data_IF_767496471061
#
_entry.id   IF_767496471061
#
_cell.length_a   1.000
_cell.length_b   1.000
_cell.length_c   1.000
_cell.angle_alpha   90.00
_cell.angle_beta   90.00
_cell.angle_gamma   90.00
#
_symmetry.space_group_name_H-M   'P 1'
#
loop_
_entity.id
_entity.type
_entity.pdbx_description
1 polymer ?
#
# COMPACT_ATOMS: atom_id res chain seq x y z
N UNK A 1 5.79 11.65 -35.27
CA UNK A 1 6.08 11.73 -33.42
C UNK A 1 6.92 10.45 -33.24
N UNK A 2 7.60 10.51 -32.08
CA UNK A 2 8.06 9.93 -31.59
C UNK A 2 7.66 9.13 -30.74
N UNK A 3 7.57 8.07 -30.21
CA UNK A 3 6.69 7.21 -29.08
C UNK A 3 6.87 8.07 -27.67
N UNK A 4 6.09 8.67 -26.57
CA UNK A 4 6.75 9.27 -25.42
C UNK A 4 6.96 7.44 -24.90
N UNK A 5 8.06 7.56 -24.44
CA UNK A 5 8.31 6.11 -23.69
C UNK A 5 7.91 7.01 -21.75
N UNK A 6 6.55 6.27 -22.19
CA UNK A 6 6.97 5.98 -20.59
C UNK A 6 7.97 6.12 -19.62
N UNK A 7 8.04 6.64 -18.52
CA UNK A 7 8.63 6.17 -17.24
C UNK A 7 8.85 4.66 -16.98
N UNK A 8 9.92 3.86 -16.79
CA UNK A 8 9.45 2.56 -16.08
C UNK A 8 8.86 2.68 -14.72
N UNK A 9 7.93 1.77 -14.81
CA UNK A 9 7.29 1.94 -13.51
C UNK A 9 8.08 1.38 -12.09
N UNK A 10 8.36 2.09 -10.74
CA UNK A 10 8.77 1.86 -9.77
C UNK A 10 7.79 1.79 -8.84
N UNK A 11 8.12 0.32 -7.62
CA UNK A 11 7.45 -0.13 -6.80
C UNK A 11 7.97 0.40 -5.40
N UNK A 12 7.02 0.84 -4.75
CA UNK A 12 7.57 1.11 -3.58
C UNK A 12 6.78 0.51 -2.49
N UNK A 13 7.37 -0.34 -1.45
CA UNK A 13 6.91 -1.47 -0.33
C UNK A 13 6.67 -0.76 0.78
N UNK A 14 5.05 -0.45 1.11
CA UNK A 14 5.07 0.22 2.45
C UNK A 14 4.81 -0.87 3.29
N UNK A 15 5.15 -1.31 4.75
CA UNK A 15 4.96 -2.35 5.50
C UNK A 15 3.92 -2.04 6.27
N UNK A 16 3.31 -2.88 7.62
CA UNK A 16 2.28 -2.69 8.44
C UNK A 16 3.57 -2.20 9.59
N UNK A 17 2.55 -1.61 10.46
CA UNK A 17 3.07 -1.76 11.58
C UNK A 17 3.54 -2.72 12.69
N UNK A 18 4.86 -2.28 12.92
CA UNK A 18 6.18 -3.65 13.91
C UNK A 18 6.91 -4.52 12.83
N UNK A 19 6.61 -4.23 11.55
CA UNK A 19 6.95 -5.09 10.53
C UNK A 19 8.55 -4.94 10.07
N UNK A 20 9.59 -4.70 11.32
CA UNK A 20 10.95 -4.51 11.37
C UNK A 20 12.27 -6.10 11.95
N UNK A 21 13.37 -6.26 11.24
CA UNK A 21 13.49 -6.02 9.70
C UNK A 21 12.34 -6.28 8.65
N UNK A 22 12.43 -5.19 7.64
CA UNK A 22 11.55 -5.59 6.73
C UNK A 22 11.68 -6.63 5.91
N UNK A 23 12.95 -6.81 5.33
CA UNK A 23 13.72 -7.77 4.79
C UNK A 23 13.27 -9.48 5.68
N UNK A 24 12.92 -9.67 6.89
CA UNK A 24 12.73 -10.67 7.58
C UNK A 24 10.80 -11.12 7.81
N UNK A 25 10.35 -9.78 7.58
CA UNK A 25 8.37 -9.90 7.19
C UNK A 25 8.01 -10.20 6.55
N UNK A 26 7.54 -10.59 6.45
CA UNK A 26 6.09 -11.22 5.36
C UNK A 26 6.68 -11.54 3.95
N UNK A 27 5.87 -11.30 2.91
CA UNK A 27 6.12 -11.04 1.82
C UNK A 27 6.95 -10.11 1.25
N UNK A 28 7.27 -9.16 1.78
CA UNK A 28 7.82 -7.79 1.39
C UNK A 28 9.50 -8.33 0.42
N UNK A 29 10.61 -8.86 0.83
CA UNK A 29 11.47 -9.43 0.46
C UNK A 29 11.02 -10.38 -0.81
N UNK A 30 10.39 -11.39 -0.48
CA UNK A 30 10.14 -12.11 -1.72
C UNK A 30 9.79 -10.93 -2.85
N UNK A 31 8.69 -10.27 -2.67
CA UNK A 31 7.94 -9.26 -3.50
C UNK A 31 9.25 -8.56 -4.19
N UNK A 32 10.19 -8.01 -3.58
CA UNK A 32 11.44 -7.33 -4.39
C UNK A 32 11.81 -8.15 -5.04
N UNK A 33 12.62 -9.18 -4.65
CA UNK A 33 13.36 -10.10 -5.65
C UNK A 33 12.47 -10.09 -6.54
N UNK A 34 11.35 -10.89 -6.71
CA UNK A 34 10.11 -10.96 -7.65
C UNK A 34 10.15 -9.73 -8.81
N UNK A 35 9.46 -8.74 -8.41
CA UNK A 35 9.89 -7.86 -9.24
C UNK A 35 11.10 -7.31 -9.84
N UNK A 36 12.47 -6.82 -9.37
CA UNK A 36 13.64 -7.14 -9.93
C UNK A 36 14.35 -8.08 -10.90
N UNK A 37 14.17 -9.45 -10.31
CA UNK A 37 13.94 -10.29 -11.55
C UNK A 37 13.45 -10.29 -12.83
N UNK A 38 11.81 -9.27 -12.74
CA UNK A 38 10.80 -8.82 -13.99
C UNK A 38 11.33 -7.81 -14.28
N UNK A 39 12.59 -6.86 -14.03
CA UNK A 39 13.37 -5.73 -14.67
C UNK A 39 12.08 -4.30 -13.78
N UNK A 40 11.88 -4.53 -12.63
CA UNK A 40 11.06 -3.57 -11.97
C UNK A 40 11.77 -3.40 -10.98
N UNK A 41 12.11 -1.68 -11.16
CA UNK A 41 12.75 -1.08 -9.80
C UNK A 41 11.63 -1.20 -8.59
N UNK A 42 12.36 -1.91 -7.29
CA UNK A 42 11.11 -2.08 -6.09
C UNK A 42 12.30 -1.81 -4.83
N UNK A 43 11.70 -0.39 -4.40
CA UNK A 43 11.86 0.04 -2.89
C UNK A 43 11.52 -0.63 -1.84
N UNK A 44 12.04 -1.46 -1.40
CA UNK A 44 11.67 -1.93 0.43
C UNK A 44 12.80 -2.04 1.43
N UNK A 45 12.76 -0.57 2.44
CA UNK A 45 13.55 -0.97 2.87
C UNK A 45 12.83 -0.93 4.33
N UNK A 46 13.53 -0.54 5.82
CA UNK A 46 13.18 -0.35 6.69
C UNK A 46 12.61 1.22 6.95
N UNK A 47 10.94 1.49 7.39
CA UNK A 47 10.65 2.55 7.39
C UNK A 47 11.14 3.07 8.71
N UNK A 48 10.73 4.21 9.22
CA UNK A 48 11.23 5.55 10.40
C UNK A 48 10.55 5.11 11.32
N UNK A 49 10.33 4.97 12.76
CA UNK A 49 9.04 4.91 13.34
C UNK A 49 8.40 3.35 13.13
N UNK A 50 9.25 2.50 13.18
CA UNK A 50 8.16 1.09 12.65
C UNK A 50 7.10 0.52 13.70
N UNK A 51 6.89 1.00 14.78
CA UNK A 51 6.35 0.36 15.87
C UNK A 51 4.97 1.47 15.44
N UNK A 52 5.05 2.58 15.86
CA UNK A 52 3.88 3.63 15.47
C UNK A 52 3.53 4.03 14.39
N UNK A 53 4.46 3.84 13.50
CA UNK A 53 3.85 4.26 12.29
C UNK A 53 3.32 5.45 11.81
N UNK A 54 3.93 6.70 12.36
CA UNK A 54 3.38 8.12 12.73
C UNK A 54 3.28 8.35 11.25
N UNK A 55 1.88 9.22 10.69
CA UNK A 55 2.22 9.43 9.68
C UNK A 55 2.67 10.78 9.75
N UNK A 56 2.90 11.54 10.60
CA UNK A 56 4.03 13.01 10.40
C UNK A 56 5.61 12.24 10.64
N UNK A 57 5.67 11.28 10.32
CA UNK A 57 6.81 10.27 10.08
C UNK A 57 7.05 9.57 8.76
N UNK A 58 6.17 8.96 8.70
CA UNK A 58 5.72 8.45 7.35
C UNK A 58 6.03 8.76 5.96
N UNK A 59 5.10 10.04 6.20
CA UNK A 59 4.48 10.21 4.40
C UNK A 59 5.86 11.45 4.51
N UNK A 60 6.47 11.96 4.89
CA UNK A 60 7.79 12.86 4.68
C UNK A 60 9.05 12.07 4.11
N UNK A 61 9.02 10.49 4.54
CA UNK A 61 9.90 9.70 4.19
C UNK A 61 9.73 9.19 2.75
N UNK A 62 8.04 8.58 3.18
CA UNK A 62 8.31 8.26 1.46
C UNK A 62 8.22 8.90 0.46
N UNK A 63 7.77 10.62 0.79
CA UNK A 63 8.03 11.40 -0.36
C UNK A 63 9.28 11.99 -0.75
N UNK A 64 10.17 12.05 0.48
CA UNK A 64 11.15 12.52 0.58
C UNK A 64 12.32 11.91 0.13
N UNK A 65 12.31 10.63 0.83
CA UNK A 65 13.34 9.69 0.66
C UNK A 65 13.21 8.61 -0.18
N UNK A 66 12.22 7.59 -0.18
CA UNK A 66 11.71 6.81 -0.99
C UNK A 66 11.39 7.65 -2.75
N UNK A 67 11.09 8.82 -2.63
CA UNK A 67 10.81 9.48 -4.03
C UNK A 67 9.89 9.12 -5.04
N UNK A 68 8.32 9.13 -3.74
CA UNK A 68 7.23 8.43 -4.29
C UNK A 68 6.94 9.82 -5.51
N UNK A 69 6.28 9.47 -6.82
CA UNK A 69 6.32 10.56 -7.89
C UNK A 69 5.21 9.65 -8.75
N UNK A 70 4.67 10.56 -9.55
CA UNK A 70 4.01 9.50 -11.02
C UNK A 70 4.06 8.80 -11.72
N UNK A 71 4.93 7.77 -11.12
CA UNK A 71 5.63 6.70 -11.81
C UNK A 71 5.39 5.16 -11.25
N UNK A 72 5.81 6.01 -9.77
CA UNK A 72 5.44 5.20 -8.34
C UNK A 72 4.27 4.35 -8.47
N UNK A 73 3.87 3.21 -8.06
CA UNK A 73 2.92 2.03 -7.60
C UNK A 73 3.15 1.70 -6.15
N UNK A 74 2.65 2.15 -5.40
CA UNK A 74 2.60 2.16 -4.06
C UNK A 74 1.77 0.26 -3.73
N UNK A 75 2.77 0.08 -2.85
CA UNK A 75 2.23 -1.42 -2.14
C UNK A 75 2.35 -0.99 -0.73
N UNK A 76 0.88 -0.90 -0.33
CA UNK A 76 0.84 -0.92 1.01
C UNK A 76 0.17 -1.82 1.43
N UNK A 77 0.31 -2.07 2.70
CA UNK A 77 -0.07 -3.59 3.66
C UNK A 77 -0.50 -2.80 5.60
N UNK A 78 -1.89 -2.94 5.64
CA UNK A 78 -1.84 -2.84 6.99
C UNK A 78 -1.55 -1.17 7.42
N UNK A 79 -1.00 -1.02 8.08
CA UNK A 79 -0.56 0.68 8.10
C UNK A 79 0.02 1.72 7.06
N UNK A 80 0.92 0.50 6.46
CA UNK A 80 1.28 1.05 4.89
C UNK A 80 0.08 1.51 3.91
N UNK A 81 -0.82 0.90 3.90
CA UNK A 81 -2.18 1.05 3.16
C UNK A 81 -2.70 2.68 3.62
N UNK A 82 -2.93 2.56 4.81
CA UNK A 82 -3.34 3.59 5.43
C UNK A 82 -2.09 5.22 4.85
N UNK A 83 -1.20 4.81 4.87
CA UNK A 83 0.00 5.87 4.51
C UNK A 83 -0.01 6.53 3.15
N UNK A 84 -0.18 5.08 2.51
CA UNK A 84 -0.66 5.09 1.22
C UNK A 84 -1.60 5.58 0.14
N UNK A 85 -2.76 6.26 1.20
CA UNK A 85 -4.41 6.19 1.44
C UNK A 85 -3.75 7.81 1.64
N UNK A 86 -3.09 7.92 2.48
CA UNK A 86 -2.91 9.36 2.94
C UNK A 86 -1.47 10.37 2.23
N UNK A 87 -0.80 9.81 1.74
CA UNK A 87 -0.20 10.14 1.22
C UNK A 87 -0.75 11.00 -0.78
N UNK A 88 -1.76 9.85 -1.07
CA UNK A 88 -2.35 9.85 -2.29
C UNK A 88 -2.93 11.68 -2.14
N UNK A 89 -3.63 11.89 -0.98
CA UNK A 89 -3.97 12.55 -0.94
C UNK A 89 -3.24 14.53 -1.37
N UNK A 90 -2.48 14.11 -1.48
CA UNK A 90 -1.33 15.46 -2.37
C UNK A 90 -0.44 15.01 -2.78
N UNK A 91 -0.50 13.61 -3.24
CA UNK A 91 0.94 13.10 -4.30
C UNK A 91 0.31 12.61 -5.34
N UNK A 92 0.34 12.64 -6.59
CA UNK A 92 0.14 11.87 -7.77
C UNK A 92 1.17 10.49 -7.80
N UNK A 93 0.70 9.65 -8.10
CA UNK A 93 1.49 8.53 -8.34
C UNK A 93 0.73 7.74 -9.23
N UNK A 94 1.41 6.35 -9.85
CA UNK A 94 0.54 6.12 -10.85
C UNK A 94 -0.51 4.69 -10.36
N UNK A 95 -0.24 4.54 -9.31
CA UNK A 95 -1.74 3.92 -8.71
C UNK A 95 -0.83 3.32 -7.40
N UNK A 96 -1.63 2.53 -6.65
CA UNK A 96 -1.92 1.52 -5.79
C UNK A 96 -2.49 0.48 -5.77
N UNK A 97 -1.53 -0.89 -5.02
CA UNK A 97 -2.65 -1.84 -4.48
C UNK A 97 -2.29 -1.96 -3.10
N UNK A 98 -3.84 -1.96 -2.30
CA UNK A 98 -3.92 -1.81 -1.10
C UNK A 98 -4.43 -3.07 -0.61
N UNK A 99 -3.14 -3.72 0.94
CA UNK A 99 -3.30 -5.20 1.44
C UNK A 99 -4.03 -4.80 2.58
N UNK A 100 -5.34 -5.17 2.90
CA UNK A 100 -5.52 -5.52 4.81
C UNK A 100 -5.87 -3.79 4.97
N UNK A 101 -6.22 -3.23 3.85
CA UNK A 101 -6.50 -1.48 4.56
C UNK A 101 -8.02 -1.48 5.18
N UNK A 102 -7.72 -0.35 6.17
CA UNK A 102 -9.29 0.51 6.86
C UNK A 102 -8.83 1.81 6.85
N UNK A 103 -10.38 2.36 7.30
CA UNK A 103 -10.16 3.41 7.48
C UNK A 103 -10.76 4.46 8.75
N UNK A 104 -10.68 3.43 9.74
CA UNK A 104 -10.73 4.06 10.97
C UNK A 104 -9.82 2.72 11.95
N UNK A 105 -10.22 3.92 13.19
CA UNK A 105 -8.12 3.35 14.32
C UNK A 105 -9.29 2.00 14.94
N UNK A 106 -10.32 1.53 14.18
CA UNK A 106 -11.01 0.18 15.52
C UNK A 106 -10.94 0.68 16.41
N UNK A 107 -10.81 1.75 17.01
CA UNK A 107 -11.23 1.75 18.90
C UNK A 107 -9.87 1.03 19.39
N UNK A 108 -8.56 1.57 18.62
CA UNK A 108 -7.56 1.36 19.30
C UNK A 108 -6.65 2.07 19.31
N UNK A 109 -5.65 2.57 20.75
CA UNK A 109 -5.47 3.09 20.98
C UNK A 109 -3.85 3.66 19.98
N UNK A 110 -3.40 2.55 20.24
CA UNK A 110 -2.25 2.71 18.87
C UNK A 110 -2.47 3.17 17.53
N UNK A 111 -3.30 2.86 16.66
CA UNK A 111 -4.16 3.06 15.86
C UNK A 111 -4.08 4.67 15.60
N UNK A 112 -4.91 5.24 16.83
CA UNK A 112 -5.25 6.41 17.02
C UNK A 112 -4.07 7.38 17.40
N UNK A 113 -2.94 7.16 17.82
CA UNK A 113 -1.88 7.62 17.58
C UNK A 113 -1.41 7.83 16.94
N UNK A 114 -1.35 6.92 15.43
CA UNK A 114 -0.38 6.94 14.36
C UNK A 114 -0.90 8.44 13.55
N UNK A 115 -2.29 8.64 13.97
CA UNK A 115 -2.50 10.18 13.22
C UNK A 115 -3.40 9.63 11.82
N UNK A 116 -3.19 8.57 11.18
CA UNK A 116 -4.30 8.35 10.32
C UNK A 116 -5.36 8.79 10.26
N UNK A 117 -6.46 8.46 11.57
CA UNK A 117 -7.72 8.63 11.14
C UNK A 117 -8.46 10.09 12.04
N UNK A 118 -7.73 10.74 12.16
CA UNK A 118 -8.10 12.38 13.35
C UNK A 118 -8.62 12.96 12.33
N UNK A 119 -8.64 13.16 11.02
CA UNK A 119 -9.19 13.89 9.89
C UNK A 119 -10.11 12.93 8.93
N UNK A 120 -11.04 13.52 8.34
CA UNK A 120 -12.14 12.73 7.01
C UNK A 120 -11.18 12.68 5.67
N UNK A 121 -11.19 11.47 5.19
CA UNK A 121 -10.23 11.00 3.82
C UNK A 121 -10.90 11.72 2.89
N UNK A 122 -10.10 12.36 1.93
CA UNK A 122 -10.09 13.14 1.19
C UNK A 122 -10.18 12.13 -0.39
N UNK A 123 -11.07 11.20 -0.52
CA UNK A 123 -11.68 9.49 -1.25
C UNK A 123 -11.15 10.19 -2.61
N UNK A 124 -12.19 11.49 -3.02
CA UNK A 124 -11.95 11.91 -4.45
C UNK A 124 -10.69 12.37 -5.02
N UNK A 125 -9.50 13.07 -3.60
CA UNK A 125 -8.15 13.29 -4.26
C UNK A 125 -7.27 12.18 -5.00
N UNK A 126 -7.66 10.94 -3.25
CA UNK A 126 -6.38 9.83 -3.77
C UNK A 126 -7.01 9.01 -5.24
N UNK A 127 -7.96 9.34 -5.64
CA UNK A 127 -8.75 8.32 -7.08
C UNK A 127 -8.20 9.38 -8.00
N UNK A 128 -8.22 10.75 -7.75
CA UNK A 128 -7.78 12.19 -9.21
C UNK A 128 -6.01 11.68 -8.76
N UNK A 129 -5.33 11.22 -8.23
CA UNK A 129 -3.75 10.99 -8.09
C UNK A 129 -3.64 9.55 -8.40
N UNK A 130 -4.60 9.16 -8.66
CA UNK A 130 -3.91 7.50 -9.12
C UNK A 130 -4.51 7.10 -10.26
N UNK A 131 -3.68 6.27 -11.33
CA UNK A 131 -4.40 5.78 -12.36
C UNK A 131 -4.88 4.62 -12.23
N UNK A 132 -4.51 3.78 -11.21
CA UNK A 132 -5.39 2.56 -10.89
C UNK A 132 -5.71 2.25 -9.27
N UNK A 133 -6.75 1.85 -9.10
CA UNK A 133 -6.25 0.92 -6.96
C UNK A 133 -7.23 -0.40 -7.26
N UNK A 134 -6.23 -1.47 -6.74
CA UNK A 134 -6.29 -2.39 -6.20
C UNK A 134 -6.11 -2.67 -4.49
N UNK A 135 -7.53 -3.51 -4.21
CA UNK A 135 -7.54 -3.82 -2.84
C UNK A 135 -7.73 -5.00 -2.49
N UNK A 136 -6.65 -5.91 -1.69
CA UNK A 136 -6.74 -7.13 -0.88
C UNK A 136 -7.77 -7.09 -0.08
N UNK A 137 -8.36 -7.71 0.37
CA UNK A 137 -9.18 -8.06 1.88
C UNK A 137 -9.12 -9.44 1.97
N UNK A 138 -9.38 -9.52 3.65
CA UNK A 138 -9.67 -10.94 3.84
C UNK A 138 -10.60 -11.15 4.48
N UNK A 139 -11.59 -11.81 4.03
CA UNK A 139 -12.73 -11.54 4.64
C UNK A 139 -12.93 -12.37 6.55
N UNK A 140 -11.75 -13.31 6.93
CA UNK A 140 -11.44 -13.60 7.78
C UNK A 140 -10.43 -13.22 8.81
N UNK A 141 -9.78 -11.71 8.23
CA UNK A 141 -8.96 -10.99 8.85
C UNK A 141 -8.82 -11.04 10.13
N UNK A 142 -7.51 -11.22 11.18
CA UNK A 142 -7.98 -11.44 12.97
C UNK A 142 -8.06 -9.91 13.25
N UNK A 143 -7.65 -9.06 12.53
CA UNK A 143 -7.25 -7.49 13.50
C UNK A 143 -7.90 -6.29 12.06
N UNK A 144 -8.72 -6.91 11.39
CA UNK A 144 -9.54 -5.60 10.38
C UNK A 144 -10.50 -6.71 10.10
N UNK A 145 -12.11 -5.69 10.37
CA UNK A 145 -13.11 -5.89 10.22
C UNK A 145 -13.45 -6.10 8.64
N UNK A 146 -14.09 -7.08 7.87
CA UNK A 146 -13.66 -6.91 6.65
C UNK A 146 -14.82 -5.68 6.07
N UNK A 147 -15.61 -5.25 6.60
CA UNK A 147 -16.30 -4.04 6.49
C UNK A 147 -15.40 -2.48 6.30
N UNK A 148 -14.42 -2.80 6.95
CA UNK A 148 -13.77 -1.50 6.81
C UNK A 148 -13.06 -1.47 5.12
N UNK A 149 -12.77 -2.73 4.89
CA UNK A 149 -11.96 -3.26 3.19
C UNK A 149 -13.34 -2.71 2.94
N UNK A 150 -14.25 -2.88 2.82
CA UNK A 150 -15.56 -3.03 1.83
C UNK A 150 -15.94 -1.00 1.98
N UNK A 151 -15.85 -0.89 2.78
CA UNK A 151 -16.39 0.58 2.93
C UNK A 151 -14.75 1.53 2.24
N UNK A 152 -13.62 1.01 2.43
CA UNK A 152 -12.64 1.83 1.39
C UNK A 152 -12.86 1.40 -0.02
N UNK A 153 -13.58 0.27 -0.10
CA UNK A 153 -13.53 0.01 -1.62
C UNK A 153 -14.56 1.10 -2.11
N UNK A 154 -15.97 0.93 -1.88
CA UNK A 154 -17.28 1.50 -1.88
C UNK A 154 -16.63 3.15 -2.13
N UNK A 155 -15.53 4.00 -1.44
CA UNK A 155 -15.71 5.11 -1.33
C UNK A 155 -14.04 5.93 -2.93
N UNK A 156 -13.40 4.64 -2.88
CA UNK A 156 -12.49 5.07 -4.03
C UNK A 156 -12.94 4.11 -5.46
N UNK A 157 -13.91 3.04 -5.16
CA UNK A 157 -14.01 2.71 -6.70
C UNK A 157 -12.89 1.69 -7.08
N UNK A 158 -12.14 0.77 -5.69
CA UNK A 158 -10.85 0.24 -6.06
C UNK A 158 -11.60 -1.10 -6.63
N UNK A 159 -10.85 -2.34 -7.72
CA UNK A 159 -11.20 -3.65 -7.68
C UNK A 159 -10.85 -4.18 -6.62
N UNK A 160 -12.02 -4.75 -5.66
CA UNK A 160 -11.80 -5.58 -4.22
C UNK A 160 -11.40 -6.94 -4.77
N UNK A 161 -10.20 -7.33 -4.40
CA UNK A 161 -9.94 -8.49 -4.36
C UNK A 161 -10.24 -9.09 -3.04
N UNK A 162 -11.50 -10.23 -2.76
CA UNK A 162 -11.70 -10.24 -1.48
C UNK A 162 -10.89 -12.54 -1.66
N UNK A 163 -10.13 -12.41 -0.32
CA UNK A 163 -9.79 -13.65 0.36
C UNK A 163 -10.58 -14.57 1.35
N UNK A 164 -9.78 -15.43 1.73
CA UNK A 164 -10.60 -15.87 3.15
C UNK A 164 -9.28 -17.00 3.68
N UNK A 165 -9.34 -16.80 5.04
CA UNK A 165 -7.80 -17.37 5.74
C UNK A 165 -6.71 -17.20 5.09
N UNK A 166 -6.35 -15.56 5.01
CA UNK A 166 -5.07 -14.79 4.27
C UNK A 166 -4.47 -14.59 5.61
N UNK A 167 -4.50 -14.72 6.98
CA UNK A 167 -4.29 -14.37 8.33
C UNK A 167 -3.53 -13.31 8.38
N UNK A 168 -4.42 -12.04 7.62
CA UNK A 168 -3.86 -10.60 7.99
C UNK A 168 -2.53 -10.53 6.73
N UNK A 169 -2.98 -11.36 5.71
CA UNK A 169 -1.64 -11.53 4.42
C UNK A 169 -0.28 -12.01 4.95
N UNK A 170 -0.21 -12.24 6.44
CA UNK A 170 0.93 -12.54 6.93
C UNK A 170 1.84 -14.17 6.45
N UNK A 171 1.56 -13.90 5.15
CA UNK A 171 2.54 -14.88 4.55
C UNK A 171 3.77 -14.87 3.96
N UNK A 172 4.73 -15.55 3.53
CA UNK A 172 6.18 -15.66 3.20
C UNK A 172 6.20 -14.49 1.56
N UNK A 173 5.31 -15.56 0.92
CA UNK A 173 5.09 -14.81 -0.45
C UNK A 173 3.64 -14.41 -0.55
N UNK A 174 3.46 -13.70 -1.95
CA UNK A 174 2.07 -13.70 -2.13
C UNK A 174 2.23 -13.69 -3.97
N UNK A 175 2.00 -14.64 -4.99
CA UNK A 175 2.02 -14.40 -6.06
C UNK A 175 0.53 -13.66 -6.60
N UNK A 176 -0.43 -13.53 -6.65
CA UNK A 176 -1.25 -13.02 -6.64
C UNK A 176 -0.96 -11.42 -7.19
N UNK A 177 -0.50 -10.53 -5.94
CA UNK A 177 -0.24 -9.42 -5.70
C UNK A 177 0.83 -9.25 -6.66
N UNK A 178 2.06 -9.91 -7.16
CA UNK A 178 2.66 -9.72 -7.99
C UNK A 178 2.58 -10.01 -9.71
N UNK A 179 1.15 -10.95 -9.83
CA UNK A 179 0.55 -10.82 -10.82
C UNK A 179 -0.16 -9.73 -11.19
N UNK A 180 -0.99 -9.00 -10.19
CA UNK A 180 -1.66 -8.11 -10.27
C UNK A 180 -0.71 -6.63 -10.77
N UNK A 181 0.04 -6.57 -9.44
CA UNK A 181 1.16 -5.26 -9.97
C UNK A 181 1.65 -5.52 -11.25
N UNK A 182 2.20 -6.74 -12.17
CA UNK A 182 2.50 -6.35 -13.44
C UNK A 182 1.39 -6.29 -14.25
N UNK A 183 0.23 -7.38 -14.20
CA UNK A 183 -0.66 -6.67 -14.95
C UNK A 183 -0.79 -5.05 -15.22
N UNK A 184 -1.00 -4.56 -14.51
CA UNK A 184 -1.18 -2.81 -14.06
C UNK A 184 -0.43 -1.96 -14.61
N UNK A 185 1.23 -2.77 -14.40
CA UNK A 185 2.21 -1.23 -15.19
C UNK A 185 2.38 -2.19 -16.42
N UNK A 186 1.45 -3.14 -17.21
CA UNK A 186 2.08 -3.48 -18.35
C UNK A 186 3.12 -4.05 -18.99
N UNK A 187 3.38 -5.19 -18.16
CA UNK A 187 4.61 -6.02 -18.31
C UNK A 187 4.20 -7.72 -18.52
#
# INVERSE_FOLDING_TARGET
>A
MLPVTMAAARVLILPGNGCTPIKSANWYAWLQRSLKDKGVDCFCENMPDPHEAKESIWLPFIRDTMKADSNCVLVGHSSGAEAAMRLMETTKVRGAVLVAACHTDLGIESEAISGYYNRPWQWQKIKENSEFLVQYADTDDPFIPYEEAVHVAENLGTELISKTRSDHFMTQDFPDLLETIMAKIGK
#
